data_IF_904300319614
#
_entry.id   IF_904300319614
#
_cell.length_a   1.000
_cell.length_b   1.000
_cell.length_c   1.000
_cell.angle_alpha   90.00
_cell.angle_beta   90.00
_cell.angle_gamma   90.00
#
_symmetry.space_group_name_H-M   'P 1'
#
loop_
_entity.id
_entity.type
_entity.pdbx_description
1 polymer ?
#
# COMPACT_ATOMS: atom_id res chain seq x y z
N UNK A 1 -17.09 1.79 20.62
CA UNK A 1 -17.13 0.81 19.35
C UNK A 1 -16.23 0.86 18.47
N UNK A 2 -15.32 -0.38 17.89
CA UNK A 2 -14.05 -0.09 17.38
C UNK A 2 -13.93 -1.74 16.40
N UNK A 3 -13.33 -1.34 15.59
CA UNK A 3 -13.21 -2.51 14.24
C UNK A 3 -11.67 -2.91 14.27
N UNK A 4 -11.14 -4.15 14.63
CA UNK A 4 -10.07 -4.54 15.07
C UNK A 4 -9.12 -4.31 13.80
N UNK A 5 -7.91 -4.14 13.58
CA UNK A 5 -7.01 -3.77 13.14
C UNK A 5 -5.88 -4.72 13.62
N UNK A 6 -5.27 -5.71 12.34
CA UNK A 6 -4.56 -6.54 13.56
C UNK A 6 -3.38 -6.74 12.90
N UNK A 7 -1.88 -7.23 13.01
CA UNK A 7 -0.53 -7.46 12.44
C UNK A 7 -0.47 -8.75 11.68
N UNK A 8 -0.40 -9.18 10.77
CA UNK A 8 -0.57 -11.12 10.45
C UNK A 8 0.62 -11.93 10.61
N UNK A 9 1.58 -10.98 10.32
CA UNK A 9 3.30 -11.40 10.49
C UNK A 9 4.51 -10.81 10.80
N UNK A 10 5.17 -11.26 10.67
CA UNK A 10 6.59 -9.91 11.16
C UNK A 10 6.64 -9.77 12.99
N UNK A 11 7.82 -8.63 13.06
CA UNK A 11 8.28 -9.10 14.18
C UNK A 11 7.33 -8.29 15.33
N UNK A 12 5.59 -7.80 14.54
CA UNK A 12 5.13 -7.20 15.77
C UNK A 12 3.39 -8.07 15.10
N UNK A 13 3.50 -9.40 14.94
CA UNK A 13 2.93 -10.51 14.69
C UNK A 13 1.31 -10.53 15.72
N UNK A 14 0.22 -10.49 15.65
CA UNK A 14 -0.86 -11.14 16.66
C UNK A 14 -0.79 -9.28 17.29
N UNK A 15 0.04 -8.24 17.18
CA UNK A 15 -0.07 -6.87 17.79
C UNK A 15 -1.54 -6.33 17.02
N UNK A 16 -2.43 -5.84 18.08
CA UNK A 16 -4.03 -5.52 17.86
C UNK A 16 -4.18 -4.03 18.13
N UNK A 17 -4.99 -3.26 17.29
CA UNK A 17 -5.05 -2.18 17.46
C UNK A 17 -6.86 -1.35 17.12
N UNK A 18 -7.18 -0.80 18.05
CA UNK A 18 -8.69 -0.11 17.80
C UNK A 18 -8.40 0.84 17.43
N UNK A 19 -9.70 0.64 15.93
CA UNK A 19 -9.86 1.81 14.75
C UNK A 19 -11.26 1.99 15.44
N UNK A 20 -11.45 3.45 15.17
CA UNK A 20 -12.62 3.80 15.74
C UNK A 20 -13.88 3.78 14.97
N UNK A 21 -15.24 2.80 14.73
CA UNK A 21 -15.87 3.14 13.87
C UNK A 21 -16.73 4.22 13.18
N UNK A 22 -16.26 5.63 13.89
CA UNK A 22 -16.50 6.95 13.58
C UNK A 22 -15.62 7.07 12.22
N UNK A 23 -14.55 6.41 12.16
CA UNK A 23 -13.28 6.52 10.63
C UNK A 23 -14.25 6.33 9.47
N UNK A 24 -13.47 7.07 8.36
CA UNK A 24 -14.21 6.43 7.29
C UNK A 24 -13.31 5.49 6.39
N UNK A 25 -12.15 5.43 6.64
CA UNK A 25 -11.17 4.04 6.35
C UNK A 25 -11.71 3.47 7.38
N UNK A 26 -11.26 2.34 6.90
CA UNK A 26 -11.39 1.26 7.08
C UNK A 26 -10.46 -0.09 7.32
N UNK A 27 -9.90 -0.74 8.33
CA UNK A 27 -8.59 -1.30 7.90
C UNK A 27 -8.59 -2.30 6.90
N UNK A 28 -7.62 -2.61 6.06
CA UNK A 28 -7.55 -3.94 4.84
C UNK A 28 -8.02 -5.42 5.79
N UNK A 29 -9.16 -5.81 5.36
CA UNK A 29 -9.65 -7.98 6.13
C UNK A 29 -8.49 -8.11 6.59
N UNK A 30 -8.21 -9.02 7.05
CA UNK A 30 -7.13 -9.84 7.19
C UNK A 30 -7.35 -11.04 6.38
N UNK A 31 -8.46 -11.48 5.57
CA UNK A 31 -7.91 -12.17 4.34
C UNK A 31 -7.71 -11.72 3.39
N UNK A 32 -7.54 -10.64 2.80
CA UNK A 32 -7.63 -9.78 2.26
C UNK A 32 -5.87 -9.50 2.24
N UNK A 33 -5.25 -8.73 3.86
CA UNK A 33 -3.75 -8.53 3.62
C UNK A 33 -3.13 -9.59 3.30
N UNK A 34 -3.58 -11.00 4.06
CA UNK A 34 -2.89 -12.14 4.39
C UNK A 34 -2.34 -12.57 3.23
N UNK A 35 -3.17 -12.46 1.92
CA UNK A 35 -3.41 -12.94 1.03
C UNK A 35 -2.10 -12.16 -0.14
N UNK A 36 -2.11 -10.92 0.22
CA UNK A 36 -1.61 -10.02 -0.84
C UNK A 36 -0.48 -10.38 -0.30
N UNK A 37 0.00 -10.42 1.61
CA UNK A 37 1.27 -10.69 1.65
C UNK A 37 1.85 -11.81 1.09
N UNK A 38 1.12 -13.01 0.93
CA UNK A 38 2.00 -14.10 1.07
C UNK A 38 1.85 -14.07 -0.66
N UNK A 39 1.48 -13.29 -2.20
CA UNK A 39 1.77 -13.18 -2.93
C UNK A 39 3.17 -12.58 -3.19
N UNK A 40 3.19 -11.30 -1.91
CA UNK A 40 4.13 -10.36 -2.41
C UNK A 40 5.26 -11.13 -1.56
N UNK A 41 5.65 -11.65 -0.43
CA UNK A 41 6.58 -12.58 0.46
C UNK A 41 7.44 -13.78 -0.89
N UNK A 42 6.65 -13.93 -1.97
CA UNK A 42 6.31 -15.60 -2.21
C UNK A 42 7.12 -15.06 -4.06
N UNK A 43 6.74 -14.19 -4.77
CA UNK A 43 7.16 -13.51 -5.72
C UNK A 43 7.46 -12.49 -6.31
N UNK A 44 7.75 -11.83 -5.28
CA UNK A 44 8.42 -10.26 -5.43
C UNK A 44 9.17 -9.69 -4.55
N UNK A 45 9.16 -10.10 -3.20
CA UNK A 45 10.38 -9.06 -1.87
C UNK A 45 10.75 -10.36 -1.13
N UNK A 46 11.65 -10.43 -0.66
CA UNK A 46 12.33 -10.53 0.81
C UNK A 46 12.27 -8.85 1.17
N UNK A 47 11.05 -8.63 2.37
CA UNK A 47 11.37 -7.28 2.96
C UNK A 47 12.25 -6.93 4.01
N UNK A 48 13.24 -7.83 4.28
CA UNK A 48 13.88 -7.43 5.31
C UNK A 48 15.55 -7.23 4.57
N UNK A 49 15.51 -7.10 3.01
CA UNK A 49 16.63 -7.05 2.15
C UNK A 49 16.65 -5.39 1.89
N UNK A 50 16.13 -4.53 2.49
CA UNK A 50 16.89 -2.98 2.48
C UNK A 50 15.28 -2.56 1.34
N UNK A 51 14.38 -3.14 1.68
CA UNK A 51 12.81 -3.03 1.04
C UNK A 51 12.71 -1.47 1.75
N UNK A 52 12.37 -0.16 0.83
CA UNK A 52 11.71 1.17 0.69
C UNK A 52 10.15 0.92 0.53
N UNK A 53 9.08 1.60 0.95
CA UNK A 53 7.68 1.18 0.44
C UNK A 53 7.01 2.46 0.61
N UNK A 54 6.09 2.94 -0.02
CA UNK A 54 5.33 3.75 0.13
C UNK A 54 4.03 3.47 0.04
N UNK A 55 3.09 3.70 1.10
CA UNK A 55 1.80 3.23 1.27
C UNK A 55 0.82 4.96 1.11
N UNK A 56 0.29 4.79 -0.46
CA UNK A 56 -0.84 5.97 -0.94
C UNK A 56 -2.09 5.79 -0.64
N UNK A 57 -2.81 6.82 0.19
CA UNK A 57 -4.04 6.47 0.72
C UNK A 57 -3.98 5.24 1.61
N UNK A 58 -3.31 5.96 2.73
CA UNK A 58 -3.04 4.49 3.73
C UNK A 58 -4.00 4.51 4.97
N UNK A 59 -4.96 5.62 5.02
CA UNK A 59 -6.02 5.08 5.90
C UNK A 59 -5.81 4.90 7.90
N UNK A 60 -5.71 4.03 7.96
CA UNK A 60 -5.66 3.30 9.12
C UNK A 60 -4.17 3.10 9.25
N UNK A 61 -3.15 2.99 8.47
CA UNK A 61 -1.93 2.26 8.07
C UNK A 61 -2.10 0.91 8.29
N UNK A 62 -3.06 -0.04 8.07
CA UNK A 62 -2.90 -1.15 8.28
C UNK A 62 -1.84 -2.12 6.95
N UNK A 63 -1.53 -0.97 6.09
CA UNK A 63 -0.87 -1.98 5.18
C UNK A 63 1.01 -1.45 5.66
N UNK A 64 0.74 -0.01 6.22
CA UNK A 64 2.33 0.36 6.49
C UNK A 64 2.49 -0.10 7.94
N UNK A 65 1.87 -0.52 8.42
CA UNK A 65 2.22 -1.49 9.79
C UNK A 65 2.48 -2.83 9.69
N UNK A 66 2.00 -3.63 8.57
CA UNK A 66 2.52 -4.78 8.07
C UNK A 66 3.71 -5.00 7.52
N UNK A 67 3.67 -3.58 6.58
CA UNK A 67 5.44 -3.69 5.76
C UNK A 67 6.55 -3.53 6.79
N UNK A 68 5.91 -2.47 7.68
CA UNK A 68 7.43 -2.10 9.08
C UNK A 68 7.47 -3.55 9.69
N UNK A 69 6.05 -4.35 10.28
CA UNK A 69 6.27 -5.73 10.57
C UNK A 69 7.21 -6.79 10.34
N UNK A 70 6.89 -6.92 8.98
CA UNK A 70 7.76 -7.73 7.79
C UNK A 70 8.53 -7.32 7.61
N UNK A 71 9.55 -5.93 7.61
CA UNK A 71 10.56 -5.78 7.92
C UNK A 71 11.46 -4.58 6.85
N UNK A 72 10.42 -4.20 6.08
CA UNK A 72 11.04 -2.79 5.64
C UNK A 72 11.90 -1.77 5.97
N UNK A 73 12.38 -1.61 5.86
CA UNK A 73 13.84 -0.89 5.88
C UNK A 73 12.66 0.68 6.41
N UNK A 74 12.19 1.41 5.49
CA UNK A 74 11.67 3.01 5.66
C UNK A 74 9.98 2.77 4.89
N UNK A 75 9.20 2.59 5.54
CA UNK A 75 7.82 3.28 5.34
C UNK A 75 7.18 4.42 4.89
N UNK A 76 6.98 5.10 4.04
CA UNK A 76 6.12 6.57 4.03
C UNK A 76 4.46 6.15 3.84
N UNK A 77 3.45 6.50 4.68
CA UNK A 77 2.56 6.69 5.01
C UNK A 77 1.82 8.15 4.26
N UNK A 78 1.17 7.97 3.05
CA UNK A 78 0.52 9.76 2.14
C UNK A 78 -1.00 9.33 3.05
N UNK A 79 -1.17 9.91 3.92
CA UNK A 79 -3.29 10.61 3.90
C UNK A 79 -3.03 11.78 4.55
N UNK A 80 -4.38 12.18 3.97
CA UNK A 80 -4.58 13.80 4.08
C UNK A 80 -5.19 13.78 5.25
N UNK A 81 -6.62 13.03 5.68
CA UNK A 81 -7.45 13.16 6.98
C UNK A 81 -6.23 13.11 7.79
N UNK A 82 -6.44 14.14 8.61
CA UNK A 82 -5.64 14.43 9.88
C UNK A 82 -5.55 13.20 11.08
N UNK A 83 -7.32 12.72 11.07
CA UNK A 83 -7.82 11.72 12.19
C UNK A 83 -6.79 10.65 12.16
N UNK A 84 -7.36 10.36 10.66
CA UNK A 84 -6.37 9.00 10.16
C UNK A 84 -4.95 9.12 10.39
N UNK A 85 -4.13 10.31 9.98
CA UNK A 85 -3.04 10.39 9.91
C UNK A 85 -2.11 10.34 11.24
N UNK A 86 -3.27 10.66 12.47
CA UNK A 86 -2.92 11.08 14.24
C UNK A 86 -3.08 9.77 14.41
N UNK A 87 -3.95 8.33 14.31
CA UNK A 87 -4.05 7.46 14.11
C UNK A 87 -2.69 6.46 13.72
N UNK A 88 -2.52 6.46 12.47
CA UNK A 88 -1.11 6.21 12.02
C UNK A 88 -0.05 6.50 13.05
N UNK A 89 0.61 7.58 13.41
CA UNK A 89 0.96 8.41 14.50
C UNK A 89 1.37 7.45 15.38
N UNK A 90 -0.06 6.89 16.11
CA UNK A 90 -0.08 6.63 17.33
C UNK A 90 0.67 5.50 17.11
N UNK A 91 -0.32 4.57 16.24
CA UNK A 91 0.14 3.17 15.99
C UNK A 91 1.70 2.56 16.02
N UNK A 92 2.11 3.27 15.15
CA UNK A 92 3.53 3.71 15.11
C UNK A 92 4.14 3.94 16.54
N UNK A 93 4.21 4.53 17.47
CA UNK A 93 4.64 4.82 18.50
C UNK A 93 4.25 3.67 19.51
N UNK A 94 3.03 3.35 18.99
CA UNK A 94 2.84 2.34 20.25
C UNK A 94 3.82 1.19 20.23
N UNK A 95 4.23 0.34 19.12
CA UNK A 95 4.98 -0.18 18.29
C UNK A 95 6.51 0.30 18.53
N UNK A 96 6.79 1.62 19.19
CA UNK A 96 8.25 2.10 19.43
C UNK A 96 9.30 1.53 17.51
N UNK A 97 8.51 1.67 16.46
CA UNK A 97 9.07 1.71 15.59
C UNK A 97 9.71 3.42 15.10
N UNK A 98 11.03 3.35 14.43
CA UNK A 98 11.20 4.46 13.91
C UNK A 98 11.34 4.46 11.74
N UNK A 99 11.08 2.98 12.00
CA UNK A 99 10.79 2.65 10.53
C UNK A 99 9.48 3.60 9.74
N UNK A 100 8.36 4.26 9.93
CA UNK A 100 7.33 4.20 8.91
C UNK A 100 7.40 6.00 9.55
N UNK A 101 6.97 6.51 8.34
CA UNK A 101 6.94 8.15 8.30
C UNK A 101 5.66 8.63 7.55
N UNK A 102 4.68 8.74 8.74
CA UNK A 102 3.40 9.50 8.36
C UNK A 102 3.40 10.50 7.73
N UNK A 103 2.57 10.98 6.78
CA UNK A 103 2.89 12.43 5.91
C UNK A 103 1.51 12.67 5.61
N UNK A 104 1.43 13.82 5.78
CA UNK A 104 0.01 14.78 5.69
C UNK A 104 -0.25 15.64 4.05
N UNK A 105 -1.05 14.90 3.37
CA UNK A 105 -0.48 14.99 1.78
C UNK A 105 -1.80 14.43 0.59
N UNK A 106 -2.40 15.38 -0.02
CA UNK A 106 -3.33 14.67 -0.74
C UNK A 106 -2.30 13.94 -1.93
N UNK A 107 -2.51 12.69 -2.46
CA UNK A 107 -1.99 11.67 -2.94
C UNK A 107 -1.24 12.32 -4.40
N UNK A 108 -2.10 13.10 -5.01
CA UNK A 108 -1.81 13.50 -6.27
C UNK A 108 -0.79 14.13 -6.61
N UNK A 109 -0.56 15.21 -5.59
CA UNK A 109 0.41 16.72 -5.36
C UNK A 109 2.04 15.90 -4.97
N UNK A 110 1.60 15.04 -3.82
CA UNK A 110 2.78 14.04 -3.33
C UNK A 110 3.42 12.95 -4.19
N UNK A 111 2.78 12.98 -5.52
CA UNK A 111 3.20 12.08 -5.84
C UNK A 111 4.25 13.31 -7.16
N UNK A 112 3.54 14.03 -7.56
CA UNK A 112 3.90 15.21 -7.95
C UNK A 112 5.66 15.87 -7.54
N UNK A 113 5.40 16.10 -6.22
CA UNK A 113 6.31 16.60 -5.88
C UNK A 113 7.67 15.89 -5.00
N UNK A 114 7.57 14.22 -4.86
CA UNK A 114 8.41 13.67 -4.38
C UNK A 114 9.29 13.41 -5.23
N UNK A 115 10.99 13.40 -4.80
CA UNK A 115 11.75 12.90 -5.64
C UNK A 115 12.60 11.86 -4.82
N UNK A 116 11.84 11.40 -4.07
CA UNK A 116 12.27 9.98 -3.55
C UNK A 116 11.99 8.86 -4.19
N UNK A 117 12.73 7.23 -4.18
CA UNK A 117 11.78 6.44 -5.47
C UNK A 117 12.02 4.90 -4.10
N UNK A 118 10.71 3.78 -4.83
CA UNK A 118 10.29 3.45 -3.97
C UNK A 118 10.55 1.86 -4.56
N UNK A 119 11.30 0.62 -3.80
CA UNK A 119 10.90 -0.75 -4.18
C UNK A 119 8.98 -0.96 -4.50
N UNK A 120 8.60 -0.76 -3.39
CA UNK A 120 7.57 -1.06 -3.33
C UNK A 120 6.57 -0.31 -3.05
N UNK A 121 5.39 0.61 -3.93
CA UNK A 121 4.28 1.52 -4.08
C UNK A 121 3.20 0.73 -3.83
N UNK A 122 1.80 0.94 -2.68
CA UNK A 122 0.59 0.52 -2.55
C UNK A 122 -0.36 1.48 -2.55
N UNK A 123 -1.28 1.31 -3.47
CA UNK A 123 -2.55 2.16 -3.49
C UNK A 123 -3.85 1.82 -3.34
N UNK A 124 -4.76 2.22 -2.29
CA UNK A 124 -5.80 1.87 -2.25
C UNK A 124 -6.82 3.21 -1.87
N UNK A 125 -7.33 3.60 -3.08
CA UNK A 125 -8.09 4.80 -3.48
C UNK A 125 -9.34 4.33 -3.29
N UNK A 126 -10.33 5.51 -2.61
CA UNK A 126 -11.71 5.17 -2.36
C UNK A 126 -11.39 4.68 -3.82
N UNK A 127 -12.92 3.99 -4.28
CA UNK A 127 -13.20 2.91 -5.45
C UNK A 127 -13.78 3.86 -6.24
N UNK A 128 -14.67 5.78 -5.36
CA UNK A 128 -15.52 6.28 -6.47
C UNK A 128 -14.75 7.35 -6.74
N UNK A 129 -13.00 7.55 -6.68
CA UNK A 129 -12.22 8.82 -7.19
C UNK A 129 -12.47 8.58 -8.23
N UNK A 130 -12.46 9.73 -9.32
CA UNK A 130 -12.95 10.12 -10.12
C UNK A 130 -11.57 9.55 -11.24
N UNK A 131 -10.23 10.32 -10.82
CA UNK A 131 -9.09 9.98 -11.17
C UNK A 131 -7.92 8.34 -10.77
N UNK A 132 -8.83 7.86 -10.62
CA UNK A 132 -8.11 6.40 -10.06
C UNK A 132 -7.90 5.62 -11.22
N UNK A 133 -8.13 6.07 -12.48
CA UNK A 133 -7.81 5.04 -13.91
C UNK A 133 -6.54 5.90 -13.79
N UNK A 134 -6.10 6.66 -13.41
CA UNK A 134 -4.95 7.53 -13.68
C UNK A 134 -4.20 7.34 -12.92
N UNK A 135 -3.42 6.29 -11.64
CA UNK A 135 -2.65 6.23 -10.44
C UNK A 135 -1.69 5.37 -11.12
N UNK A 136 -1.90 4.10 -12.00
CA UNK A 136 -0.50 3.90 -12.48
C UNK A 136 0.09 4.62 -13.41
N UNK A 137 -0.50 6.06 -13.95
CA UNK A 137 0.60 6.49 -15.40
C UNK A 137 1.23 7.70 -14.58
N UNK A 138 0.66 7.70 -13.77
CA UNK A 138 1.46 9.22 -13.17
C UNK A 138 2.22 9.03 -12.16
N UNK A 139 2.23 7.58 -11.12
CA UNK A 139 3.16 6.75 -10.68
C UNK A 139 4.43 6.32 -11.62
N UNK A 140 4.47 5.94 -12.82
CA UNK A 140 5.31 6.01 -13.86
C UNK A 140 6.06 7.12 -14.21
N UNK A 141 5.33 8.30 -14.83
CA UNK A 141 5.66 8.90 -15.15
C UNK A 141 6.09 10.41 -14.25
N UNK A 142 6.08 10.32 -12.80
CA UNK A 142 6.65 11.10 -11.80
C UNK A 142 8.16 10.20 -11.71
N UNK A 143 8.79 9.05 -11.70
CA UNK A 143 10.19 8.42 -11.60
C UNK A 143 9.67 7.79 -10.19
N UNK A 144 8.70 7.53 -9.10
CA UNK A 144 9.15 7.62 -7.52
C UNK A 144 9.65 5.87 -7.56
N UNK A 145 8.92 4.96 -8.56
CA UNK A 145 9.07 3.85 -8.50
C UNK A 145 10.28 3.19 -9.40
N UNK A 146 11.14 2.68 -8.69
CA UNK A 146 12.77 1.97 -9.10
C UNK A 146 12.27 1.42 -10.45
N UNK A 147 13.24 1.23 -11.04
CA UNK A 147 13.16 0.57 -12.17
C UNK A 147 12.59 -0.89 -12.30
N UNK A 148 12.84 -1.53 -11.01
CA UNK A 148 12.64 -3.08 -11.24
C UNK A 148 11.40 -3.55 -9.78
N UNK A 149 11.26 -2.21 -9.43
CA UNK A 149 9.93 -2.08 -8.17
C UNK A 149 8.65 -2.45 -9.03
N UNK A 150 7.57 -2.66 -7.94
CA UNK A 150 6.52 -3.22 -8.17
C UNK A 150 5.47 -2.05 -6.95
N UNK A 151 4.03 -1.91 -8.40
CA UNK A 151 3.16 -1.15 -7.66
C UNK A 151 1.58 -2.05 -7.55
N UNK A 152 1.21 -1.84 -6.58
CA UNK A 152 -0.43 -2.45 -6.29
C UNK A 152 -1.08 -1.55 -6.18
N UNK A 153 -2.01 -1.45 -7.03
CA UNK A 153 -3.52 -0.41 -7.26
C UNK A 153 -4.83 -1.55 -6.28
N UNK A 154 -5.27 -1.52 -4.89
CA UNK A 154 -6.41 -1.84 -4.72
C UNK A 154 -7.56 -0.92 -5.20
N UNK A 155 -8.42 -1.73 -6.42
CA UNK A 155 -10.04 -1.45 -6.89
C UNK A 155 -11.32 -2.26 -6.95
N UNK A 156 -12.07 -1.71 -7.00
CA UNK A 156 -13.41 -2.24 -7.14
C UNK A 156 -13.25 -3.07 -8.97
N UNK A 157 -14.39 -3.76 -8.50
CA UNK A 157 -14.53 -4.88 -10.03
C UNK A 157 -14.71 -4.35 -11.32
N UNK A 158 -15.24 -3.20 -11.19
CA UNK A 158 -15.74 -2.48 -12.58
C UNK A 158 -14.21 -0.89 -13.26
N UNK A 159 -13.11 -1.70 -12.10
CA UNK A 159 -11.85 -1.06 -13.06
C UNK A 159 -11.22 -2.20 -13.65
N UNK A 160 -10.56 -1.67 -14.96
CA UNK A 160 -9.95 -2.76 -15.43
C UNK A 160 -8.49 -2.38 -15.99
N UNK A 161 -7.60 -3.35 -16.33
CA UNK A 161 -6.28 -2.36 -16.61
C UNK A 161 -4.91 -3.25 -16.91
N UNK A 162 -5.83 -4.44 -17.68
CA UNK A 162 -5.09 -5.39 -18.11
C UNK A 162 -4.60 -4.63 -19.68
N UNK A 163 -4.79 -3.63 -20.14
CA UNK A 163 -4.34 -3.07 -21.31
C UNK A 163 -3.44 -1.81 -21.37
N UNK A 164 -2.72 -1.66 -19.83
CA UNK A 164 -1.82 -0.56 -19.70
C UNK A 164 -0.69 -1.26 -19.55
N UNK A 165 0.22 -0.72 -20.41
CA UNK A 165 1.76 -1.57 -20.81
C UNK A 165 2.49 -2.15 -19.77
N UNK A 166 2.28 -0.97 -18.34
CA UNK A 166 3.07 -1.55 -16.95
C UNK A 166 2.02 -2.87 -16.70
N UNK A 167 0.91 -3.11 -16.65
CA UNK A 167 0.23 -4.18 -16.03
C UNK A 167 0.61 -5.93 -15.54
N UNK A 168 0.60 -6.44 -14.91
CA UNK A 168 1.36 -7.36 -15.05
C UNK A 168 0.28 -8.78 -14.69
N UNK A 169 -0.44 -8.60 -13.19
CA UNK A 169 -1.73 -9.48 -13.14
C UNK A 169 -2.38 -9.00 -12.19
N UNK A 170 -3.44 -9.47 -12.05
CA UNK A 170 -4.48 -8.94 -11.38
C UNK A 170 -5.26 -10.56 -10.24
N UNK A 171 -5.25 -10.32 -8.96
CA UNK A 171 -5.76 -10.88 -7.88
C UNK A 171 -7.27 -10.35 -7.16
N UNK A 172 -7.99 -11.42 -7.41
CA UNK A 172 -9.17 -10.96 -6.72
C UNK A 172 -9.47 -11.66 -5.24
N UNK A 173 -9.59 -10.95 -4.31
CA UNK A 173 -9.94 -11.84 -2.74
C UNK A 173 -10.96 -11.52 -2.65
N UNK A 174 -12.41 -11.95 -2.57
CA UNK A 174 -14.01 -11.77 -2.28
C UNK A 174 -14.22 -10.30 -3.48
N UNK A 175 -14.32 -9.06 -2.90
CA UNK A 175 -14.73 -8.02 -3.71
C UNK A 175 -13.35 -7.14 -3.54
N UNK A 176 -12.70 -7.51 -3.22
CA UNK A 176 -11.16 -6.74 -3.29
C UNK A 176 -10.48 -6.80 -4.03
N UNK A 177 -10.14 -6.41 -5.14
CA UNK A 177 -9.26 -6.71 -6.80
C UNK A 177 -7.95 -5.86 -6.32
N UNK A 178 -6.86 -6.45 -6.79
CA UNK A 178 -5.90 -5.80 -6.85
C UNK A 178 -4.51 -5.87 -7.84
N UNK A 179 -4.52 -4.87 -8.79
CA UNK A 179 -3.47 -5.22 -9.82
C UNK A 179 -2.11 -4.51 -9.66
N UNK A 180 -1.07 -5.71 -10.24
CA UNK A 180 0.25 -5.27 -10.11
C UNK A 180 0.81 -4.65 -11.17
N UNK A 181 1.86 -4.21 -10.98
CA UNK A 181 2.15 -3.20 -12.35
C UNK A 181 4.05 -2.91 -11.98
N UNK A 182 4.52 -2.98 -13.44
CA UNK A 182 6.19 -3.11 -13.08
C UNK A 182 6.67 -1.93 -14.18
N UNK A 183 7.68 -1.14 -13.94
CA UNK A 183 8.13 -0.58 -15.60
C UNK A 183 8.45 -1.31 -16.51
N UNK A 184 9.18 -2.61 -16.40
CA UNK A 184 9.58 -3.59 -17.06
C UNK A 184 8.48 -4.78 -17.34
N UNK A 185 8.03 -4.87 -17.82
CA UNK A 185 7.01 -6.40 -17.71
C UNK A 185 7.77 -7.51 -18.88
N UNK A 186 8.18 -8.79 -18.19
CA UNK A 186 8.40 -9.77 -19.00
C UNK A 186 8.04 -9.81 -20.36
N UNK A 187 9.39 -10.35 -20.58
CA UNK A 187 8.84 -10.60 -22.28
C UNK A 187 7.92 -11.94 -22.12
N UNK A 188 6.48 -11.59 -22.41
CA UNK A 188 5.87 -13.78 -22.81
C UNK A 188 6.88 -14.38 -23.79
N UNK A 189 7.37 -15.56 -22.81
CA UNK A 189 7.69 -16.30 -23.77
C UNK A 189 6.71 -16.58 -24.65
N UNK A 190 6.92 -16.62 -26.49
CA UNK A 190 6.26 -17.15 -27.24
C UNK A 190 6.14 -18.56 -27.68
#
# INVERSE_FOLDING_TARGET
NFIIMRVISGIYKRRRFDVPRSFKARPTTDFAKENLFNVLSNNYFDFEDGVTALDLFAGTGSISIELVSRGCDRVISVEKDPQHLAFISQVMREVKTDKCFPIRAEVFRFIEKCSEQFDFIFADPPYALKDLKSIPTRIFESGILKEDGLLVLEHGKENHFEEDPHFIERRAYGSVNFSFFRATVPATEQ
#
